data_IF_430101682648
#
_entry.id   IF_430101682648
#
_cell.length_a   1.000
_cell.length_b   1.000
_cell.length_c   1.000
_cell.angle_alpha   90.00
_cell.angle_beta   90.00
_cell.angle_gamma   90.00
#
_symmetry.space_group_name_H-M   'P 1'
#
loop_
_entity.id
_entity.type
_entity.pdbx_description
1 polymer ?
#
# COMPACT_ATOMS: atom_id res chain seq x y z
N UNK A 1 -35.18 0.45 54.42
CA UNK A 1 -34.57 -0.04 54.65
C UNK A 1 -33.69 -0.87 53.20
N UNK A 2 -33.13 -0.21 52.32
CA UNK A 2 -31.74 0.01 52.35
C UNK A 2 -30.47 -0.70 52.35
N UNK A 3 -29.61 -0.63 51.15
CA UNK A 3 -28.06 -1.22 51.26
C UNK A 3 -27.73 -1.21 49.41
N UNK A 4 -27.53 -0.20 48.78
CA UNK A 4 -26.70 0.08 48.59
C UNK A 4 -25.09 -1.16 48.12
N UNK A 5 -25.13 -1.66 47.24
CA UNK A 5 -23.97 -2.12 46.44
C UNK A 5 -22.70 -0.82 45.57
N UNK A 6 -21.73 -1.23 45.73
CA UNK A 6 -20.80 -0.60 45.31
C UNK A 6 -20.52 -1.10 43.93
N UNK A 7 -19.98 0.37 43.29
CA UNK A 7 -19.04 0.02 42.05
C UNK A 7 -17.62 -0.25 42.35
N UNK A 8 -17.20 -1.24 41.86
CA UNK A 8 -15.75 -1.33 41.68
C UNK A 8 -15.38 -0.97 40.17
N UNK A 9 -14.71 0.58 40.49
CA UNK A 9 -14.35 0.89 39.14
C UNK A 9 -12.71 0.13 38.72
N UNK A 10 -12.93 -0.67 37.61
CA UNK A 10 -11.79 -1.44 36.73
C UNK A 10 -10.84 0.11 36.21
N UNK A 11 -9.39 -0.22 36.46
CA UNK A 11 -8.37 0.83 35.90
C UNK A 11 -8.35 0.13 35.15
N UNK A 12 -8.31 0.83 33.40
CA UNK A 12 -7.93 0.25 32.34
C UNK A 12 -6.93 0.93 31.77
N UNK A 13 -5.75 -0.11 31.65
CA UNK A 13 -4.37 0.38 31.68
C UNK A 13 -4.40 0.91 29.90
N UNK A 14 -4.43 2.15 30.00
CA UNK A 14 -4.30 2.50 28.32
C UNK A 14 -2.84 1.73 28.34
N UNK A 15 -2.74 1.14 27.09
CA UNK A 15 -1.53 0.93 25.91
C UNK A 15 -1.96 2.28 25.33
N UNK A 16 -0.67 2.83 25.12
CA UNK A 16 -0.41 3.66 24.47
C UNK A 16 -0.44 3.14 22.66
N UNK A 17 -0.95 4.39 21.82
CA UNK A 17 -1.33 3.17 20.54
C UNK A 17 -0.12 3.62 19.85
N UNK A 18 1.08 2.60 19.70
CA UNK A 18 2.13 2.78 18.50
C UNK A 18 1.64 3.03 17.09
N UNK A 19 1.97 4.50 16.71
CA UNK A 19 2.21 5.31 15.82
C UNK A 19 1.55 4.24 14.34
N UNK A 20 2.07 3.15 14.05
CA UNK A 20 1.64 2.52 13.18
C UNK A 20 0.35 2.08 13.15
N UNK A 21 -0.24 1.48 13.72
CA UNK A 21 -1.37 0.97 13.85
C UNK A 21 -2.62 1.56 13.57
N UNK A 22 -2.31 2.83 13.69
CA UNK A 22 -3.52 3.90 13.32
C UNK A 22 -4.00 3.90 11.92
N UNK A 23 -2.42 4.47 11.08
CA UNK A 23 -2.76 4.25 9.49
C UNK A 23 -3.27 3.07 8.96
N UNK A 24 -2.77 2.00 9.52
CA UNK A 24 -3.49 0.92 8.61
C UNK A 24 -4.74 0.32 9.00
N UNK A 25 -5.55 0.60 9.95
CA UNK A 25 -6.48 1.48 10.45
C UNK A 25 -7.57 1.81 9.46
N UNK A 26 -6.94 3.32 9.44
CA UNK A 26 -7.39 4.36 8.28
C UNK A 26 -7.99 3.59 6.76
N UNK A 27 -6.59 3.33 6.88
CA UNK A 27 -6.17 2.37 5.81
C UNK A 27 -7.85 1.81 5.10
N UNK A 28 -7.61 0.21 5.92
CA UNK A 28 -8.76 -0.83 6.03
C UNK A 28 -10.26 -0.06 6.04
N UNK A 29 -10.19 1.12 6.86
CA UNK A 29 -11.49 1.95 6.53
C UNK A 29 -12.13 2.19 5.67
N UNK A 30 -10.88 3.10 4.57
CA UNK A 30 -11.00 3.74 3.70
C UNK A 30 -11.75 2.65 2.48
N UNK A 31 -11.41 1.37 2.20
CA UNK A 31 -11.08 0.07 1.69
C UNK A 31 -13.28 -0.48 2.23
N UNK A 32 -13.41 -0.72 3.30
CA UNK A 32 -14.68 -1.03 3.24
C UNK A 32 -16.17 -0.24 3.62
N UNK A 33 -15.62 0.66 3.26
CA UNK A 33 -17.14 1.75 3.02
C UNK A 33 -17.03 1.92 1.63
N UNK A 34 -18.28 0.58 1.03
CA UNK A 34 -19.44 0.41 -0.08
C UNK A 34 -20.14 1.27 0.02
N UNK A 35 -20.41 2.33 0.91
CA UNK A 35 -22.15 3.16 0.69
C UNK A 35 -21.57 3.86 2.03
N UNK A 36 -21.43 5.29 1.57
CA UNK A 36 -22.10 6.04 2.49
C UNK A 36 -21.10 8.02 2.16
N UNK A 37 -21.46 8.03 0.63
CA UNK A 37 -21.52 9.35 0.26
C UNK A 37 -22.22 10.43 1.39
N UNK A 38 -23.07 10.57 1.89
CA UNK A 38 -22.97 11.65 3.20
C UNK A 38 -21.51 11.92 4.05
N UNK A 39 -20.86 10.79 4.41
CA UNK A 39 -20.00 11.22 5.31
C UNK A 39 -18.57 11.91 4.64
N UNK A 40 -18.65 11.69 3.48
CA UNK A 40 -17.82 13.16 2.86
C UNK A 40 -17.93 14.57 3.31
N UNK A 41 -19.24 14.79 3.28
CA UNK A 41 -19.52 16.22 3.37
C UNK A 41 -19.57 16.97 4.89
N UNK A 42 -18.91 16.38 5.28
CA UNK A 42 -18.63 16.91 7.26
C UNK A 42 -17.27 16.71 7.26
N UNK A 43 -16.08 16.20 6.47
CA UNK A 43 -14.77 16.22 6.61
C UNK A 43 -13.98 17.35 6.27
N UNK A 44 -15.05 18.34 5.48
CA UNK A 44 -14.43 19.66 4.72
C UNK A 44 -13.94 20.64 5.63
N UNK A 45 -13.38 20.04 7.15
CA UNK A 45 -12.83 21.90 7.69
C UNK A 45 -12.12 21.33 8.69
N UNK A 46 -11.52 20.62 8.54
CA UNK A 46 -10.05 20.02 9.30
C UNK A 46 -9.22 20.17 8.35
N UNK A 47 -7.81 21.82 8.24
CA UNK A 47 -6.46 21.63 7.68
C UNK A 47 -5.97 19.99 7.51
N UNK A 48 -6.22 19.61 6.35
CA UNK A 48 -5.22 18.54 5.65
C UNK A 48 -4.11 18.39 6.56
N UNK A 49 -3.75 17.35 7.42
CA UNK A 49 -2.37 17.20 7.92
C UNK A 49 -1.77 17.09 6.80
N UNK A 50 -2.15 16.47 5.68
CA UNK A 50 -0.99 16.13 4.91
C UNK A 50 -0.90 17.66 3.43
N UNK A 51 -1.08 18.48 4.39
CA UNK A 51 -0.89 20.20 3.29
C UNK A 51 0.62 19.85 2.85
N UNK A 52 1.14 19.38 3.57
CA UNK A 52 2.50 19.94 2.96
C UNK A 52 3.60 18.26 2.71
N UNK A 53 2.13 17.48 2.09
CA UNK A 53 2.70 15.70 2.10
C UNK A 53 3.17 15.68 0.23
N UNK A 54 3.88 15.20 -0.08
CA UNK A 54 3.77 14.88 -1.50
C UNK A 54 3.01 14.54 -2.28
N UNK A 55 2.40 14.80 -3.24
CA UNK A 55 1.74 14.07 -4.13
C UNK A 55 1.68 12.67 -4.11
N UNK A 56 0.71 11.89 -4.06
CA UNK A 56 0.99 10.27 -4.57
C UNK A 56 0.31 10.30 -6.03
N UNK A 57 1.24 9.51 -6.72
CA UNK A 57 0.49 8.92 -7.96
C UNK A 57 0.74 7.56 -8.52
N UNK A 58 0.18 7.21 -9.10
CA UNK A 58 0.23 5.76 -10.28
C UNK A 58 1.57 5.80 -11.18
N UNK A 59 2.49 5.17 -11.39
CA UNK A 59 3.35 5.28 -12.70
C UNK A 59 2.29 4.87 -13.74
N UNK A 60 2.60 5.84 -14.85
CA UNK A 60 1.89 5.09 -16.13
C UNK A 60 2.38 3.76 -16.54
N UNK A 61 1.13 3.15 -17.08
CA UNK A 61 1.95 1.33 -17.51
C UNK A 61 1.92 0.70 -16.46
N UNK A 62 2.22 1.07 -14.89
CA UNK A 62 2.22 0.48 -13.61
C UNK A 62 1.51 0.38 -12.98
N UNK A 63 0.25 0.14 -12.92
CA UNK A 63 -1.04 -0.16 -12.27
C UNK A 63 -1.33 -1.04 -12.18
N UNK A 64 -1.16 -2.26 -13.40
CA UNK A 64 -1.32 -3.35 -13.71
C UNK A 64 0.24 -4.27 -13.77
N UNK A 65 0.01 -5.48 -12.90
CA UNK A 65 0.92 -6.66 -12.98
C UNK A 65 -0.15 -7.98 -13.59
N UNK A 66 0.49 -8.75 -14.41
CA UNK A 66 0.02 -9.83 -15.24
C UNK A 66 1.49 -10.62 -15.11
N UNK A 67 0.59 -11.72 -14.57
CA UNK A 67 1.39 -13.30 -14.09
C UNK A 67 0.97 -13.92 -15.26
N UNK A 68 2.01 -14.92 -16.23
CA UNK A 68 1.37 -15.92 -16.77
C UNK A 68 2.02 -17.10 -16.56
N UNK A 69 1.74 -18.53 -17.29
CA UNK A 69 1.98 -19.51 -17.03
C UNK A 69 3.68 -19.68 -17.22
N UNK A 70 4.43 -19.99 -16.58
CA UNK A 70 5.86 -20.05 -16.36
C UNK A 70 6.21 -20.46 -18.32
N UNK A 71 7.36 -20.01 -18.62
CA UNK A 71 7.59 -19.90 -20.26
C UNK A 71 6.78 -19.77 -21.13
N UNK A 72 6.05 -19.69 -20.91
CA UNK A 72 4.26 -19.19 -22.33
C UNK A 72 4.72 -17.64 -22.44
N UNK A 73 4.00 -17.16 -23.32
CA UNK A 73 3.24 -15.62 -23.95
C UNK A 73 2.21 -15.10 -22.89
N UNK A 74 1.91 -14.25 -22.68
CA UNK A 74 1.10 -13.93 -21.80
C UNK A 74 -0.38 -13.43 -22.46
N UNK A 75 -1.14 -14.38 -22.54
CA UNK A 75 -2.55 -14.26 -22.95
C UNK A 75 -3.82 -14.57 -22.01
N UNK A 76 -5.03 -14.28 -22.46
CA UNK A 76 -6.01 -14.54 -21.61
C UNK A 76 -6.32 -16.55 -21.17
N UNK A 77 -5.56 -17.23 -21.89
CA UNK A 77 -5.85 -18.43 -21.87
C UNK A 77 -4.42 -18.89 -20.35
N UNK A 78 -3.35 -18.18 -20.50
CA UNK A 78 -2.18 -18.57 -20.01
C UNK A 78 -1.97 -17.62 -18.96
N UNK A 79 -3.19 -16.20 -18.99
CA UNK A 79 -3.24 -15.50 -17.69
C UNK A 79 -3.28 -16.18 -16.31
N UNK A 80 -2.43 -16.57 -15.43
CA UNK A 80 -2.56 -17.00 -13.75
C UNK A 80 -3.03 -16.17 -12.81
N UNK A 81 -2.73 -14.85 -12.40
CA UNK A 81 -2.96 -13.68 -11.86
C UNK A 81 -2.75 -12.46 -12.73
N UNK A 82 -3.60 -11.59 -12.16
CA UNK A 82 -3.66 -10.20 -12.56
C UNK A 82 -3.39 -9.17 -11.48
N UNK A 83 -2.75 -8.61 -11.02
CA UNK A 83 -2.71 -7.76 -9.55
C UNK A 83 -2.89 -6.18 -10.64
N UNK A 84 -3.90 -5.47 -9.68
CA UNK A 84 -4.33 -4.09 -10.08
C UNK A 84 -4.26 -3.60 -8.68
N UNK A 85 -3.72 -2.05 -8.84
CA UNK A 85 -3.62 -0.93 -7.84
C UNK A 85 -5.20 -0.16 -8.41
N UNK A 86 -6.07 -0.11 -7.07
CA UNK A 86 -7.45 0.78 -6.65
C UNK A 86 -7.22 1.88 -6.33
N UNK A 87 -6.19 2.10 -4.78
CA UNK A 87 -6.20 3.27 -4.41
C UNK A 87 -4.50 3.20 -3.73
N UNK A 88 -4.48 4.52 -3.31
CA UNK A 88 -2.96 5.38 -3.15
C UNK A 88 -3.69 6.14 -1.64
N UNK A 89 -2.91 5.87 -0.48
CA UNK A 89 -3.02 6.92 0.60
C UNK A 89 -0.92 7.45 1.12
N UNK A 90 -1.61 8.34 1.60
CA UNK A 90 -0.01 9.04 2.03
C UNK A 90 -0.57 9.65 3.41
N UNK A 91 1.16 9.42 4.45
CA UNK A 91 0.91 10.36 5.30
C UNK A 91 2.68 10.57 5.49
N UNK A 92 2.50 11.93 5.47
CA UNK A 92 3.92 12.64 6.52
C UNK A 92 4.63 13.13 7.43
N UNK A 93 5.55 12.88 7.57
CA UNK A 93 6.22 13.14 8.60
C UNK A 93 7.46 13.99 8.34
N UNK A 94 7.74 15.27 9.38
CA UNK A 94 8.49 16.33 9.25
C UNK A 94 9.69 16.52 10.02
N UNK A 95 10.91 16.24 10.22
CA UNK A 95 12.19 15.93 10.97
C UNK A 95 13.25 17.12 10.71
N UNK A 96 13.87 17.97 10.88
CA UNK A 96 14.43 19.21 10.76
C UNK A 96 13.86 18.98 9.08
N UNK A 97 15.09 18.90 8.26
CA UNK A 97 15.31 18.92 7.04
C UNK A 97 14.97 17.18 5.97
N UNK A 98 14.50 16.61 7.25
CA UNK A 98 14.26 15.23 6.90
C UNK A 98 12.65 15.02 6.50
N UNK A 99 12.18 14.46 5.71
CA UNK A 99 10.61 14.03 5.83
C UNK A 99 10.75 12.68 5.12
N UNK A 100 9.96 12.15 5.70
CA UNK A 100 9.64 10.67 5.95
C UNK A 100 7.97 10.74 5.27
N UNK A 101 8.13 9.85 4.19
CA UNK A 101 6.67 10.00 3.81
C UNK A 101 6.11 8.13 3.82
N UNK A 102 4.48 7.98 4.01
CA UNK A 102 4.22 6.87 4.66
C UNK A 102 3.65 6.43 3.14
N UNK A 103 3.37 5.17 2.71
CA UNK A 103 2.62 4.77 1.23
C UNK A 103 1.52 4.11 1.91
N UNK A 104 0.66 3.92 1.87
CA UNK A 104 -0.42 2.80 1.54
C UNK A 104 -0.74 2.48 0.21
N UNK A 105 -0.96 0.84 -0.50
CA UNK A 105 -1.39 0.88 -1.78
C UNK A 105 -2.26 -0.53 -1.45
N UNK A 106 -3.43 -0.18 -1.91
CA UNK A 106 -4.75 -0.93 -1.58
C UNK A 106 -4.63 -1.34 -3.28
N UNK A 107 -5.01 -3.00 -3.19
CA UNK A 107 -5.50 -3.25 -4.39
C UNK A 107 -6.19 -4.88 -4.83
N UNK A 108 -5.91 -5.16 -5.27
CA UNK A 108 -6.62 -7.25 -5.45
C UNK A 108 -6.03 -7.80 -6.75
N UNK A 109 -5.92 -9.06 -6.46
CA UNK A 109 -5.38 -10.03 -7.16
C UNK A 109 -6.55 -10.56 -7.86
N UNK A 110 -6.93 -10.90 -9.35
CA UNK A 110 -7.80 -11.55 -9.94
C UNK A 110 -6.95 -12.75 -10.26
N UNK A 111 -7.72 -13.83 -10.16
CA UNK A 111 -7.36 -15.23 -10.58
C UNK A 111 -7.54 -15.72 -12.16
N UNK A 112 -6.68 -15.76 -13.23
CA UNK A 112 -7.28 -15.97 -14.01
C UNK A 112 -7.28 -17.62 -14.96
N UNK A 113 -7.72 -18.32 -15.97
CA UNK A 113 -7.77 -19.45 -16.36
C UNK A 113 -6.85 -20.15 -16.02
N UNK A 114 -5.10 -20.38 -16.17
CA UNK A 114 -4.27 -21.17 -15.54
C UNK A 114 -3.85 -20.79 -14.47
N UNK A 115 -4.77 -20.03 -13.38
CA UNK A 115 -4.05 -19.48 -12.23
C UNK A 115 -4.86 -20.68 -11.32
N UNK A 116 -4.64 -20.73 -10.29
CA UNK A 116 -5.04 -21.84 -8.84
C UNK A 116 -4.81 -21.06 -7.30
N UNK A 117 -4.97 -21.84 -6.64
CA UNK A 117 -4.28 -21.60 -5.41
C UNK A 117 -2.85 -21.46 -5.22
N UNK A 118 -2.32 -20.80 -3.93
CA UNK A 118 -0.62 -20.96 -3.68
C UNK A 118 -0.67 -19.36 -3.04
N UNK A 119 0.60 -19.15 -3.52
CA UNK A 119 1.18 -17.43 -3.19
C UNK A 119 1.93 -17.34 -4.34
N UNK A 120 1.64 -15.56 -4.19
CA UNK A 120 2.10 -14.80 -5.29
C UNK A 120 2.72 -13.43 -4.42
N UNK A 121 4.20 -13.46 -5.31
CA UNK A 121 5.20 -12.17 -4.24
C UNK A 121 4.93 -11.12 -5.36
N UNK A 122 4.46 -9.85 -4.76
CA UNK A 122 4.08 -9.54 -5.88
C UNK A 122 4.83 -8.23 -5.36
N UNK A 123 6.17 -7.34 -6.63
CA UNK A 123 7.11 -6.09 -5.98
C UNK A 123 6.18 -5.17 -6.55
N UNK A 124 6.38 -4.00 -5.77
CA UNK A 124 5.94 -2.87 -6.10
C UNK A 124 7.28 -2.22 -5.59
N UNK A 125 7.49 -1.10 -6.30
CA UNK A 125 8.33 -0.51 -6.81
C UNK A 125 7.79 1.31 -5.96
N UNK A 126 8.24 2.09 -5.03
CA UNK A 126 7.99 3.37 -4.72
C UNK A 126 9.25 4.08 -5.37
N UNK A 127 8.95 5.40 -5.92
CA UNK A 127 9.68 6.52 -6.26
C UNK A 127 9.50 7.77 -5.79
N UNK A 128 10.32 8.66 -5.01
CA UNK A 128 10.31 9.94 -5.30
C UNK A 128 11.41 10.66 -5.92
N UNK A 129 10.22 11.53 -6.87
CA UNK A 129 10.85 12.25 -8.15
C UNK A 129 10.74 13.45 -7.94
N UNK A 130 11.52 14.75 -7.86
CA UNK A 130 11.60 15.98 -7.77
C UNK A 130 10.92 16.10 -9.36
N UNK A 131 9.90 16.46 -9.95
CA UNK A 131 9.45 16.84 -11.20
C UNK A 131 10.01 18.50 -11.38
N UNK A 132 9.48 18.85 -12.57
CA UNK A 132 10.53 19.97 -13.32
C UNK A 132 11.27 19.61 -14.79
N UNK A 133 11.97 20.68 -15.23
CA UNK A 133 12.17 20.75 -16.72
C UNK A 133 13.08 19.48 -16.73
N UNK A 134 14.21 19.22 -15.65
CA UNK A 134 14.79 18.08 -15.52
C UNK A 134 14.52 17.33 -14.40
N UNK A 135 13.23 15.92 -14.49
CA UNK A 135 13.25 15.56 -13.38
C UNK A 135 14.56 15.06 -12.95
N UNK A 136 14.36 14.77 -11.71
CA UNK A 136 15.20 14.00 -11.18
C UNK A 136 14.75 12.67 -9.82
N UNK A 137 15.12 11.73 -9.78
CA UNK A 137 14.88 10.36 -8.93
C UNK A 137 15.27 10.65 -7.40
N UNK A 138 14.75 10.84 -6.72
CA UNK A 138 15.46 10.95 -5.03
C UNK A 138 15.84 9.94 -4.35
N UNK A 139 14.43 9.00 -4.12
CA UNK A 139 15.28 8.05 -3.58
C UNK A 139 14.23 7.15 -4.46
N UNK A 140 14.53 5.86 -4.30
CA UNK A 140 13.64 4.31 -4.77
C UNK A 140 13.90 3.34 -3.63
N UNK A 141 12.85 2.56 -3.54
CA UNK A 141 12.53 1.58 -2.93
C UNK A 141 11.89 0.67 -3.73
N UNK A 142 12.02 -0.73 -3.85
CA UNK A 142 11.11 -1.98 -4.37
C UNK A 142 10.99 -2.83 -2.72
N UNK A 143 10.07 -3.05 -2.81
CA UNK A 143 9.19 -4.01 -1.83
C UNK A 143 8.22 -5.13 -2.85
N UNK A 144 8.54 -6.35 -1.88
CA UNK A 144 7.97 -7.10 -2.35
C UNK A 144 6.89 -8.07 -1.30
N UNK A 145 5.85 -8.31 -1.29
CA UNK A 145 4.92 -8.90 -0.29
C UNK A 145 3.91 -10.14 -0.80
N UNK A 146 3.87 -10.91 0.43
CA UNK A 146 3.08 -12.12 -0.57
C UNK A 146 1.53 -11.97 -0.44
N UNK A 147 0.51 -12.49 -1.45
CA UNK A 147 -0.43 -12.77 -1.54
C UNK A 147 -0.91 -13.96 -1.16
N UNK A 148 -1.60 -14.40 -0.62
CA UNK A 148 -2.09 -15.63 -0.50
C UNK A 148 -3.94 -16.10 -1.21
N UNK A 149 -3.47 -16.96 -1.70
CA UNK A 149 -4.37 -17.26 -2.70
C UNK A 149 -5.53 -18.66 -2.12
N UNK A 150 -6.42 -19.00 -1.55
CA UNK A 150 -6.95 -19.91 -1.17
C UNK A 150 -8.01 -20.47 -2.05
N UNK A 151 -8.44 -21.55 -2.34
CA UNK A 151 -8.93 -22.28 -3.17
C UNK A 151 -10.07 -21.98 -3.94
N UNK A 152 -10.90 -22.11 -3.38
CA UNK A 152 -11.93 -21.26 -4.02
C UNK A 152 -12.08 -19.66 -4.17
N UNK A 153 -11.37 -18.72 -4.52
CA UNK A 153 -11.25 -17.55 -4.11
C UNK A 153 -10.55 -16.69 -5.66
N UNK A 154 -11.55 -16.71 -6.25
CA UNK A 154 -11.74 -15.68 -7.85
C UNK A 154 -11.24 -13.84 -7.75
N UNK A 155 -10.51 -13.50 -6.66
CA UNK A 155 -10.57 -12.30 -6.14
C UNK A 155 -9.79 -12.04 -4.81
N UNK A 156 -8.76 -11.69 -4.60
CA UNK A 156 -7.95 -11.46 -3.45
C UNK A 156 -7.42 -10.12 -3.24
N UNK A 157 -8.29 -9.30 -2.46
CA UNK A 157 -7.84 -7.81 -2.28
C UNK A 157 -6.58 -7.95 -1.25
N UNK A 158 -5.65 -7.39 -1.31
CA UNK A 158 -4.34 -6.72 -0.53
C UNK A 158 -4.12 -5.31 -0.10
N UNK A 159 -3.52 -5.08 0.79
CA UNK A 159 -2.87 -3.69 1.32
C UNK A 159 -1.61 -4.12 1.59
N UNK A 160 -0.56 -2.96 1.05
CA UNK A 160 0.70 -2.57 1.55
C UNK A 160 0.88 -1.64 2.08
N UNK A 161 1.60 -1.90 2.88
CA UNK A 161 2.05 -0.07 3.48
C UNK A 161 3.92 0.33 3.67
N UNK A 162 4.26 0.89 2.87
CA UNK A 162 5.60 1.41 2.91
C UNK A 162 5.74 2.26 4.03
N UNK A 163 6.57 2.18 5.05
CA UNK A 163 6.68 2.94 6.22
C UNK A 163 7.57 3.93 6.39
N UNK A 164 8.78 3.84 5.18
CA UNK A 164 9.68 4.74 5.64
C UNK A 164 10.24 4.71 3.86
N UNK A 165 9.78 5.82 3.73
CA UNK A 165 9.96 6.48 2.34
C UNK A 165 10.55 7.92 3.10
N UNK A 166 12.31 7.73 3.02
CA UNK A 166 13.10 9.19 3.79
C UNK A 166 13.73 9.73 2.68
N UNK A 167 13.43 11.18 2.31
CA UNK A 167 14.61 11.54 1.77
C UNK A 167 15.14 12.98 2.54
N UNK A 168 15.74 14.16 1.85
CA UNK A 168 15.84 15.47 2.26
C UNK A 168 15.10 16.72 1.70
N UNK A 169 15.01 17.47 2.12
CA UNK A 169 13.99 18.21 1.83
C UNK A 169 14.85 19.60 1.96
N UNK A 170 14.99 20.61 0.72
CA UNK A 170 16.22 21.61 0.85
C UNK A 170 15.15 22.92 1.02
N UNK A 171 13.82 22.78 0.96
CA UNK A 171 13.12 23.88 1.31
C UNK A 171 11.79 23.51 1.40
N UNK A 172 10.82 24.04 2.05
CA UNK A 172 9.06 23.65 2.20
C UNK A 172 8.27 23.83 0.87
N UNK A 173 9.07 25.29 0.50
CA UNK A 173 8.13 25.73 -0.92
C UNK A 173 8.89 25.02 -1.93
N UNK A 174 10.04 23.73 -2.00
CA UNK A 174 9.97 22.88 -2.67
C UNK A 174 9.07 21.60 -3.06
N UNK A 175 8.41 21.00 -1.76
CA UNK A 175 7.18 20.08 -1.18
C UNK A 175 6.31 19.98 -3.06
N UNK A 176 6.06 21.26 -3.44
CA UNK A 176 4.95 20.69 -4.24
C UNK A 176 5.38 20.15 -5.90
N UNK A 177 6.85 20.13 -5.62
CA UNK A 177 7.68 19.77 -6.95
C UNK A 177 8.17 18.68 -6.35
N UNK A 178 7.87 17.44 -5.57
CA UNK A 178 7.84 16.23 -5.21
C UNK A 178 6.77 15.15 -5.70
N UNK A 179 7.05 14.43 -6.19
CA UNK A 179 5.70 13.21 -6.42
C UNK A 179 6.19 11.74 -5.78
N UNK A 180 5.60 11.07 -5.27
CA UNK A 180 5.72 9.82 -4.87
C UNK A 180 5.03 8.55 -5.79
N UNK A 181 5.63 8.61 -6.53
CA UNK A 181 5.10 7.52 -8.14
C UNK A 181 5.35 5.97 -7.33
N UNK A 182 4.36 5.13 -7.43
CA UNK A 182 3.78 4.06 -7.05
C UNK A 182 3.82 3.36 -8.23
N UNK A 183 4.05 1.68 -8.33
CA UNK A 183 3.56 1.23 -9.24
C UNK A 183 4.28 -0.37 -9.10
N UNK A 184 3.64 -1.28 -10.48
CA UNK A 184 3.79 -2.81 -10.03
C UNK A 184 5.48 -2.73 -10.82
N UNK A 185 6.59 -3.58 -9.93
CA UNK A 185 8.16 -3.61 -10.78
C UNK A 185 7.85 -5.06 -11.87
N UNK A 186 7.18 -4.81 -13.03
CA UNK A 186 7.16 -6.28 -13.66
C UNK A 186 8.74 -6.92 -14.30
N UNK A 187 9.71 -6.01 -13.94
CA UNK A 187 11.23 -6.57 -14.54
C UNK A 187 11.61 -7.10 -13.41
N UNK A 188 11.80 -7.05 -11.99
CA UNK A 188 11.46 -7.34 -10.89
C UNK A 188 11.12 -8.82 -10.68
N UNK A 189 9.95 -8.72 -11.15
CA UNK A 189 9.53 -10.53 -11.53
C UNK A 189 10.59 -11.45 -12.27
N UNK A 190 11.16 -11.18 -13.06
CA UNK A 190 11.94 -11.85 -14.04
C UNK A 190 13.54 -12.48 -12.85
N UNK A 191 13.53 -11.47 -12.30
CA UNK A 191 14.64 -11.51 -11.04
C UNK A 191 14.73 -12.62 -10.28
N UNK A 192 13.45 -13.43 -9.77
CA UNK A 192 13.22 -14.13 -8.98
C UNK A 192 13.45 -15.29 -9.21
N UNK A 193 14.68 -15.42 -8.36
CA UNK A 193 15.49 -17.41 -8.67
C UNK A 193 14.35 -18.36 -8.59
N UNK A 194 13.66 -19.05 -9.22
CA UNK A 194 13.00 -20.20 -9.01
C UNK A 194 13.49 -21.14 -7.58
N UNK A 195 12.36 -21.31 -7.27
CA UNK A 195 12.01 -21.62 -5.36
C UNK A 195 12.23 -23.07 -5.91
N UNK A 196 13.64 -23.71 -5.42
CA UNK A 196 13.86 -25.30 -5.80
C UNK A 196 12.92 -25.29 -4.56
N UNK A 197 11.79 -26.32 -5.08
CA UNK A 197 10.58 -27.41 -4.58
C UNK A 197 11.66 -28.65 -3.82
N UNK A 198 11.70 -27.80 -2.59
CA UNK A 198 12.26 -28.52 -1.09
C UNK A 198 11.61 -30.39 -1.42
N UNK A 199 12.50 -31.09 -1.70
CA UNK A 199 12.10 -32.44 -1.86
C UNK A 199 12.04 -33.16 -0.34
N UNK A 200 10.81 -33.04 0.05
CA UNK A 200 10.53 -33.77 1.52
C UNK A 200 10.97 -35.10 1.31
N UNK A 201 11.96 -35.80 2.07
CA UNK A 201 12.20 -37.13 2.12
C UNK A 201 11.09 -37.43 3.28
#
# INVERSE_FOLDING_TARGET
MGLAGCSSAGIDSASAPTAGSGFRQRMANLFNSTSDAEAQALAVSAADPNQDCPVTDIRTGAATLRLGAAGKEITSETLRYQATIARLARECSVRGPTMTVKVGVAGRVVIGPAGGPGQVDIPLRYAVVQEGPNPKTIVTKLTRFPVVIDGDQTNVPFLQVEEDLTFTVTSRSSLENYVVYVGFDSAAMKEQPAKKGGRSR
#
